data_IF_992355852318
#
_entry.id   IF_992355852318
#
_cell.length_a   1.000
_cell.length_b   1.000
_cell.length_c   1.000
_cell.angle_alpha   90.00
_cell.angle_beta   90.00
_cell.angle_gamma   90.00
#
_symmetry.space_group_name_H-M   'P 1'
#
loop_
_entity.id
_entity.type
_entity.pdbx_description
1 polymer ?
#
# COMPACT_ATOMS: atom_id res chain seq x y z
N UNK A 1 -6.63 -11.34 -22.26
CA UNK A 1 -5.45 -10.55 -22.35
C UNK A 1 -5.32 -10.15 -20.79
N UNK A 2 -4.12 -10.81 -20.19
CA UNK A 2 -3.60 -10.57 -18.73
C UNK A 2 -3.11 -9.11 -18.39
N UNK A 3 -3.75 -8.19 -18.08
CA UNK A 3 -3.50 -6.77 -17.30
C UNK A 3 -2.53 -7.02 -16.76
N UNK A 4 -1.40 -5.84 -16.57
CA UNK A 4 0.15 -5.99 -16.32
C UNK A 4 -0.05 -6.38 -14.71
N UNK A 5 0.61 -7.52 -14.22
CA UNK A 5 0.36 -7.89 -12.89
C UNK A 5 0.99 -6.68 -12.22
N UNK A 6 -0.01 -5.85 -11.28
CA UNK A 6 -0.57 -5.28 -10.30
C UNK A 6 0.59 -5.99 -9.01
N UNK A 7 1.37 -5.44 -8.78
CA UNK A 7 2.81 -6.45 -7.79
C UNK A 7 1.90 -5.89 -5.82
N UNK A 8 0.73 -5.68 -6.43
CA UNK A 8 0.22 -5.65 -5.12
C UNK A 8 -1.20 -5.98 -4.84
N UNK A 9 -1.20 -6.96 -5.87
CA UNK A 9 -2.52 -7.78 -5.62
C UNK A 9 -2.65 -9.24 -4.64
N UNK A 10 -3.27 -8.61 -3.57
CA UNK A 10 -3.33 -9.82 -2.34
C UNK A 10 -4.75 -10.30 -2.74
N UNK A 11 -4.64 -11.39 -2.86
CA UNK A 11 -5.67 -12.51 -2.72
C UNK A 11 -6.82 -12.48 -1.54
N UNK A 12 -7.16 -11.51 -1.11
CA UNK A 12 -7.52 -10.59 0.39
C UNK A 12 -8.08 -9.57 -0.67
N UNK A 13 -9.83 -9.97 -1.19
CA UNK A 13 -10.08 -8.57 -1.77
C UNK A 13 -11.37 -8.35 -0.90
N UNK A 14 -11.38 -8.42 -0.08
CA UNK A 14 -12.58 -7.97 0.72
C UNK A 14 -11.94 -7.11 2.03
N UNK A 15 -10.95 -6.23 2.14
CA UNK A 15 -10.45 -4.96 3.07
C UNK A 15 -11.83 -4.78 4.03
N UNK A 16 -11.48 -4.04 5.15
CA UNK A 16 -12.27 -3.35 5.89
C UNK A 16 -11.90 -2.19 6.26
N UNK A 17 -12.27 -0.92 6.79
CA UNK A 17 -11.35 -0.24 7.41
C UNK A 17 -10.96 -0.61 8.77
N UNK A 18 -9.72 -0.11 8.95
CA UNK A 18 -8.84 -0.93 10.36
C UNK A 18 -8.01 -1.57 9.99
N UNK A 19 -8.18 -2.63 8.77
CA UNK A 19 -7.42 -3.83 8.66
C UNK A 19 -5.81 -3.04 8.07
N UNK A 20 -5.05 -4.39 7.91
CA UNK A 20 -3.63 -3.61 7.67
C UNK A 20 -3.29 -4.74 7.15
N UNK A 21 -1.87 -3.85 5.92
CA UNK A 21 -1.19 -4.46 4.90
C UNK A 21 -0.19 -4.08 5.35
N UNK A 22 1.24 -5.25 4.75
CA UNK A 22 2.38 -5.06 4.88
C UNK A 22 2.23 -4.53 3.23
N UNK A 23 3.52 -4.00 2.57
CA UNK A 23 3.66 -3.64 1.41
C UNK A 23 5.14 -3.74 1.27
N UNK A 24 6.14 -4.00 0.38
CA UNK A 24 7.31 -3.82 0.34
C UNK A 24 7.26 -2.23 0.49
N UNK A 25 8.67 -1.62 0.75
CA UNK A 25 8.80 -0.36 0.76
C UNK A 25 9.41 0.37 -0.84
N UNK A 26 10.27 -1.08 -1.33
CA UNK A 26 10.46 -0.35 -2.74
C UNK A 26 9.28 0.13 -3.47
N UNK A 27 8.13 -0.87 -3.07
CA UNK A 27 6.86 -0.59 -3.95
C UNK A 27 6.00 0.39 -3.83
N UNK A 28 5.87 0.50 -1.81
CA UNK A 28 5.14 2.12 -2.41
C UNK A 28 6.19 3.41 -2.49
N UNK A 29 7.49 3.59 -2.09
CA UNK A 29 8.04 4.35 -2.87
C UNK A 29 7.99 4.71 -4.41
N UNK A 30 7.43 3.36 -5.45
CA UNK A 30 7.40 3.63 -6.88
C UNK A 30 5.84 4.42 -7.32
N UNK A 31 5.05 4.45 -5.93
CA UNK A 31 3.85 5.15 -6.14
C UNK A 31 3.60 6.17 -5.78
N UNK A 32 4.73 7.24 -5.12
CA UNK A 32 4.71 7.84 -4.12
C UNK A 32 5.19 9.00 -6.13
N UNK A 33 4.44 10.21 -5.95
CA UNK A 33 4.85 10.92 -7.36
C UNK A 33 3.63 10.58 -8.48
N UNK A 34 2.78 9.74 -8.18
CA UNK A 34 2.00 8.86 -9.02
C UNK A 34 0.45 9.65 -8.43
N UNK A 35 -0.66 8.92 -9.53
CA UNK A 35 -2.03 9.32 -9.03
C UNK A 35 -2.41 8.62 -8.34
N UNK A 36 -1.59 7.10 -7.55
CA UNK A 36 -2.08 6.40 -6.35
C UNK A 36 -1.66 6.91 -5.27
N UNK A 37 -1.04 7.92 -4.91
CA UNK A 37 -0.40 8.85 -3.69
C UNK A 37 -0.93 10.01 -3.75
N UNK A 38 -2.17 10.43 -2.91
CA UNK A 38 -2.55 11.72 -2.71
C UNK A 38 -1.06 12.25 -1.44
N UNK A 39 -0.97 13.27 -1.56
CA UNK A 39 0.08 14.16 -0.72
C UNK A 39 -0.24 15.28 -0.05
N UNK A 40 -1.80 15.59 -0.06
CA UNK A 40 -2.27 16.56 0.62
C UNK A 40 -2.97 15.67 2.37
N UNK A 41 -3.69 14.88 1.52
CA UNK A 41 -4.30 13.72 2.97
C UNK A 41 -2.83 13.27 3.32
N UNK A 42 -1.41 12.58 2.60
CA UNK A 42 -1.15 11.09 2.97
C UNK A 42 -1.55 9.76 2.55
N UNK A 43 -2.36 9.64 1.82
CA UNK A 43 -2.63 8.35 1.53
C UNK A 43 -2.69 8.32 0.42
N UNK A 44 -2.47 6.40 0.12
CA UNK A 44 -2.21 5.57 -1.25
C UNK A 44 -3.69 4.84 -1.34
N UNK A 45 -3.76 4.96 -2.70
CA UNK A 45 -5.39 4.52 -3.18
C UNK A 45 -5.32 3.28 -4.18
N UNK A 46 -4.92 2.34 -3.01
CA UNK A 46 -4.65 0.80 -3.46
C UNK A 46 -5.77 0.34 -3.64
N UNK A 47 -5.97 -0.80 -4.94
CA UNK A 47 -7.63 -1.81 -4.87
C UNK A 47 -8.74 -0.83 -4.86
N UNK A 48 -8.54 1.03 -5.00
CA UNK A 48 -9.92 1.10 -5.19
C UNK A 48 -10.49 1.72 -3.13
N UNK A 49 -9.18 1.72 -2.78
CA UNK A 49 -9.60 2.04 -1.00
C UNK A 49 -8.29 2.89 -0.81
N UNK A 50 -8.46 3.63 0.23
CA UNK A 50 -7.46 4.77 0.87
C UNK A 50 -6.94 4.20 2.12
N UNK A 51 -5.33 3.84 1.78
CA UNK A 51 -4.44 3.74 2.58
C UNK A 51 -3.63 4.67 3.66
N UNK A 52 -3.53 4.30 4.61
CA UNK A 52 -2.33 5.19 5.80
C UNK A 52 -1.02 5.05 5.75
N UNK A 53 -0.28 5.10 5.73
CA UNK A 53 1.50 4.51 6.28
C UNK A 53 1.47 4.67 7.66
N UNK A 54 1.46 3.79 8.78
CA UNK A 54 1.63 3.59 10.00
C UNK A 54 3.24 3.26 10.19
N UNK A 55 3.47 3.11 9.40
CA UNK A 55 4.82 2.83 9.92
C UNK A 55 5.98 1.95 8.90
N UNK A 56 7.15 1.48 9.04
CA UNK A 56 8.17 0.61 8.26
C UNK A 56 8.63 -0.12 9.04
N UNK A 57 9.54 -1.40 8.60
CA UNK A 57 9.18 -2.68 9.56
C UNK A 57 10.84 -2.74 8.44
N UNK A 58 12.23 -2.51 8.99
CA UNK A 58 13.05 -3.35 8.69
C UNK A 58 13.39 -4.87 8.47
N UNK A 59 13.78 -5.52 8.14
CA UNK A 59 13.79 -7.03 7.87
C UNK A 59 15.39 -7.31 8.08
N UNK A 60 15.84 -8.45 8.65
CA UNK A 60 17.12 -8.95 8.75
C UNK A 60 18.32 -9.55 7.35
N UNK A 61 16.94 -9.39 6.54
CA UNK A 61 17.61 -9.82 5.22
C UNK A 61 17.98 -8.42 4.32
N UNK A 62 17.93 -7.31 4.90
CA UNK A 62 18.38 -5.94 4.61
C UNK A 62 16.89 -5.48 3.67
N UNK A 63 15.94 -6.01 3.92
CA UNK A 63 14.58 -5.35 2.72
C UNK A 63 13.67 -4.82 3.68
N UNK A 64 13.22 -3.34 4.01
CA UNK A 64 12.10 -3.20 4.29
C UNK A 64 10.74 -3.29 3.62
N UNK A 65 9.77 -3.58 4.77
CA UNK A 65 8.10 -3.38 4.82
C UNK A 65 7.17 -2.08 4.83
N UNK A 66 6.37 -1.29 4.68
CA UNK A 66 5.47 -0.82 4.94
C UNK A 66 4.92 -1.22 5.70
N UNK A 67 4.13 -0.94 6.70
CA UNK A 67 2.52 -1.39 7.41
C UNK A 67 1.64 -0.28 6.61
N UNK A 68 0.43 -0.76 6.17
CA UNK A 68 -0.86 0.30 5.78
C UNK A 68 -1.79 0.51 6.49
N UNK A 69 -2.60 1.13 6.60
CA UNK A 69 -3.93 1.00 7.77
C UNK A 69 -5.00 1.21 6.46
N UNK A 70 -6.23 0.71 5.99
CA UNK A 70 -7.24 1.00 5.40
C UNK A 70 -7.95 1.84 6.15
N UNK A 71 -8.20 3.07 5.32
CA UNK A 71 -8.78 3.91 6.02
C UNK A 71 -10.31 4.47 5.64
N UNK A 72 -11.46 4.48 6.36
CA UNK A 72 -12.44 5.57 5.57
C UNK A 72 -12.29 7.25 5.13
N UNK A 73 -12.72 7.22 3.79
CA UNK A 73 -12.54 9.11 3.61
C UNK A 73 -13.84 9.10 3.14
#
# INVERSE_FOLDING_TARGET
MSGPANPLKVVKTNWRVGDQREVPARVLEALHGTDAYDSYEQLYRIDGRAWRLEGRVSRPDGTSACLLRCVNE
#
